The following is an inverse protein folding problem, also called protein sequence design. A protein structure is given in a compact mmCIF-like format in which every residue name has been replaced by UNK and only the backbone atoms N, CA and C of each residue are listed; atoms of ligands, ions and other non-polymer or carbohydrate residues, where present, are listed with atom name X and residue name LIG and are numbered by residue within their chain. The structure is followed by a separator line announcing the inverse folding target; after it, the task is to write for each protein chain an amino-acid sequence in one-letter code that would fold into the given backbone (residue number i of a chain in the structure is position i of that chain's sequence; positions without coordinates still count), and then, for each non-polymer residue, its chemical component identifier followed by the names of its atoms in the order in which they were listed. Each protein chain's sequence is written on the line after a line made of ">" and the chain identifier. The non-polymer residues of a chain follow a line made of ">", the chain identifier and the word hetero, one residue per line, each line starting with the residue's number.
data_IF_290559327049
#
_entry.id   IF_290559327049
#
_cell.length_a   1.000
_cell.length_b   1.000
_cell.length_c   1.000
_cell.angle_alpha   90.00
_cell.angle_beta   90.00
_cell.angle_gamma   90.00
#
_symmetry.space_group_name_H-M   'P 1'
#
loop_
_entity.id
_entity.type
_entity.pdbx_description
1 polymer ?
#
# COMPACT_ATOMS: atom_id res chain seq x y z
N UNK A 1 13.22 4.76 -3.42
CA UNK A 1 12.13 5.85 -3.98
C UNK A 1 11.63 7.17 -3.38
N UNK A 2 10.68 7.83 -3.73
CA UNK A 2 10.48 9.19 -3.25
C UNK A 2 8.18 8.72 -3.63
N UNK A 3 8.03 9.12 -2.87
CA UNK A 3 6.92 9.58 -2.86
C UNK A 3 6.33 10.63 -3.76
N UNK A 4 5.62 10.02 -5.22
CA UNK A 4 5.09 11.25 -6.20
C UNK A 4 3.69 11.45 -6.35
N UNK A 5 2.80 10.74 -5.66
CA UNK A 5 1.19 10.43 -5.40
C UNK A 5 0.65 10.11 -4.45
N UNK A 6 -0.29 10.80 -3.77
CA UNK A 6 -0.50 10.97 -2.30
C UNK A 6 -2.11 10.90 -2.23
N UNK A 7 -2.88 9.19 -2.68
CA UNK A 7 -4.10 9.42 -2.73
C UNK A 7 -4.76 9.18 -1.70
N UNK A 8 -5.85 9.46 -1.04
CA UNK A 8 -6.84 8.40 0.24
C UNK A 8 -8.37 8.98 -0.49
N UNK A 9 -8.99 7.92 0.04
CA UNK A 9 -10.25 7.69 -0.29
C UNK A 9 -10.77 7.29 0.93
N UNK A 10 -11.46 8.12 1.74
CA UNK A 10 -12.32 8.22 3.24
C UNK A 10 -13.32 7.29 2.91
N UNK A 11 -13.52 6.46 3.69
CA UNK A 11 -15.10 5.57 3.29
C UNK A 11 -15.47 5.59 5.05
N UNK A 12 -17.28 6.28 4.79
CA UNK A 12 -17.75 5.36 5.88
C UNK A 12 -18.28 4.11 6.50
N UNK A 13 -17.83 3.68 7.54
CA UNK A 13 -17.90 2.41 8.06
C UNK A 13 -19.06 2.22 8.46
N UNK A 14 -20.35 3.42 8.80
CA UNK A 14 -21.53 3.19 9.45
C UNK A 14 -22.42 3.37 7.71
N UNK A 15 -21.55 4.07 6.69
CA UNK A 15 -22.97 4.14 5.63
C UNK A 15 -22.22 3.07 4.17
N UNK A 16 -21.14 2.83 4.82
CA UNK A 16 -20.80 1.39 3.76
C UNK A 16 -20.44 2.23 2.49
N UNK A 17 -19.73 2.84 2.62
CA UNK A 17 -19.79 4.27 1.52
C UNK A 17 -18.92 5.33 1.21
N UNK A 18 -18.16 5.23 0.21
CA UNK A 18 -16.81 6.30 0.15
C UNK A 18 -17.58 7.59 0.13
N UNK A 19 -16.92 8.60 1.12
CA UNK A 19 -17.77 10.29 1.44
C UNK A 19 -16.66 10.94 1.10
N UNK A 20 -15.60 11.02 0.84
CA UNK A 20 -14.76 11.88 0.67
C UNK A 20 -13.15 11.24 -0.34
N UNK A 21 -12.51 11.98 -1.16
CA UNK A 21 -11.11 11.91 -1.54
C UNK A 21 -10.29 12.91 -1.30
N UNK A 22 -8.95 12.63 -1.33
CA UNK A 22 -7.95 13.26 -0.78
C UNK A 22 -6.52 13.24 -2.25
N UNK A 23 -6.49 14.25 -3.34
CA UNK A 23 -5.76 13.49 -4.06
C UNK A 23 -4.44 14.50 -4.83
N UNK A 24 -3.21 14.61 -4.73
CA UNK A 24 -2.06 15.08 -4.72
C UNK A 24 -1.15 14.62 -5.38
N UNK A 25 -0.55 14.98 -6.32
CA UNK A 25 0.88 14.92 -6.71
C UNK A 25 1.80 15.26 -5.64
N UNK A 26 2.81 15.10 -6.09
CA UNK A 26 3.93 14.98 -5.23
C UNK A 26 5.25 15.31 -5.80
N UNK A 27 5.82 16.74 -5.66
CA UNK A 27 7.16 16.71 -6.19
C UNK A 27 8.22 16.21 -5.52
N UNK A 28 8.98 15.21 -6.28
CA UNK A 28 9.97 14.45 -5.41
C UNK A 28 11.44 15.34 -5.39
N UNK A 29 12.17 15.80 -4.56
CA UNK A 29 13.12 16.53 -3.89
C UNK A 29 14.68 15.83 -4.82
N UNK A 30 14.91 14.48 -4.40
CA UNK A 30 16.20 14.00 -5.18
C UNK A 30 16.36 13.63 -6.23
N UNK A 31 15.51 13.17 -6.83
CA UNK A 31 15.29 12.65 -8.41
C UNK A 31 13.49 13.16 -8.90
N UNK A 32 14.01 14.23 -9.26
CA UNK A 32 12.93 15.24 -9.71
C UNK A 32 12.69 14.96 -11.33
N UNK A 33 13.40 14.42 -12.00
CA UNK A 33 12.48 13.73 -13.42
C UNK A 33 12.24 11.87 -13.47
N UNK A 34 11.26 11.74 -13.64
CA UNK A 34 10.69 10.61 -14.25
C UNK A 34 11.55 9.57 -14.89
N UNK A 35 11.63 8.43 -15.01
CA UNK A 35 12.22 7.63 -15.61
C UNK A 35 10.99 7.31 -16.16
N UNK A 36 11.63 6.73 -17.95
CA UNK A 36 10.26 6.24 -18.65
C UNK A 36 9.52 5.23 -17.71
N UNK A 37 10.18 4.44 -17.55
CA UNK A 37 8.97 2.97 -16.90
C UNK A 37 8.41 3.63 -15.77
N UNK A 38 9.02 4.91 -15.08
CA UNK A 38 8.22 5.16 -13.70
C UNK A 38 6.91 5.99 -14.71
N UNK A 39 7.01 6.58 -15.66
CA UNK A 39 5.69 7.13 -16.14
C UNK A 39 4.98 6.01 -16.80
N UNK A 40 5.59 4.92 -17.29
CA UNK A 40 4.39 3.66 -18.16
C UNK A 40 3.74 2.84 -17.14
N UNK A 41 4.62 3.09 -15.92
CA UNK A 41 3.69 2.25 -14.69
C UNK A 41 2.60 2.75 -14.27
N UNK A 42 3.24 4.31 -14.29
CA UNK A 42 2.01 4.91 -12.82
C UNK A 42 0.83 5.31 -13.91
N UNK A 43 1.53 6.39 -14.89
CA UNK A 43 0.65 7.21 -16.13
C UNK A 43 0.79 8.92 -15.34
N UNK A 44 2.03 8.66 -14.33
CA UNK A 44 2.08 9.62 -14.14
C UNK A 44 3.50 11.15 -14.92
N UNK A 45 2.44 11.81 -15.53
CA UNK A 45 3.28 12.49 -16.46
C UNK A 45 4.61 13.78 -15.89
N UNK A 46 5.58 13.79 -16.48
CA UNK A 46 6.50 14.64 -15.72
C UNK A 46 5.90 16.50 -15.54
N UNK A 47 4.84 16.75 -15.84
CA UNK A 47 4.12 17.75 -15.55
C UNK A 47 3.44 18.08 -14.18
N UNK A 48 2.70 16.58 -14.47
CA UNK A 48 1.96 16.38 -13.10
C UNK A 48 3.11 16.68 -11.69
N UNK A 49 4.35 16.56 -11.73
CA UNK A 49 5.03 16.37 -10.49
C UNK A 49 5.93 18.03 -10.69
N UNK A 50 6.32 18.22 -11.49
CA UNK A 50 7.33 19.45 -11.94
C UNK A 50 6.23 20.53 -11.31
N UNK A 51 4.60 21.12 -11.03
CA UNK A 51 4.05 21.76 -10.57
C UNK A 51 3.80 21.24 -9.72
N UNK A 52 3.69 20.36 -8.88
CA UNK A 52 2.76 19.48 -7.50
C UNK A 52 3.94 20.49 -6.50
N UNK A 53 3.38 20.27 -5.56
CA UNK A 53 4.13 20.57 -3.66
C UNK A 53 4.89 19.41 -2.97
N UNK A 54 6.28 19.97 -2.73
CA UNK A 54 6.69 18.85 -1.78
C UNK A 54 6.17 18.24 -0.64
N UNK A 55 6.52 17.04 -0.67
CA UNK A 55 5.74 15.93 0.39
C UNK A 55 5.18 16.36 1.48
N UNK A 56 5.81 17.73 2.25
CA UNK A 56 5.77 17.98 3.77
C UNK A 56 4.53 18.94 3.33
N UNK A 57 4.35 19.55 2.39
CA UNK A 57 3.67 20.32 2.15
C UNK A 57 2.02 19.98 1.57
N UNK A 58 2.33 18.34 1.26
CA UNK A 58 0.79 17.40 0.48
C UNK A 58 0.09 16.92 2.24
N UNK A 59 1.46 16.75 3.45
CA UNK A 59 0.98 16.24 4.50
C UNK A 59 -0.13 17.43 5.57
N UNK A 60 0.77 18.74 5.24
CA UNK A 60 -0.27 19.99 5.81
C UNK A 60 -1.58 19.95 5.38
N UNK A 61 -1.74 19.88 3.75
CA UNK A 61 -3.09 19.71 2.88
C UNK A 61 -3.46 19.17 3.87
N UNK A 62 -3.20 17.42 4.00
CA UNK A 62 -3.94 15.96 4.10
C UNK A 62 -4.55 16.31 5.65
N UNK A 63 -3.31 16.84 6.73
CA UNK A 63 -3.90 16.69 7.95
C UNK A 63 -4.99 17.94 8.47
N UNK A 64 -4.69 19.50 7.31
CA UNK A 64 -6.24 20.07 7.36
C UNK A 64 -7.35 19.65 6.45
N UNK A 65 -7.53 19.22 5.28
CA UNK A 65 -8.37 18.19 5.06
C UNK A 65 -9.22 17.14 5.83
N UNK A 66 -8.40 16.45 6.39
CA UNK A 66 -8.80 15.44 7.38
C UNK A 66 -9.55 15.86 8.47
N UNK A 67 -8.50 17.55 8.62
CA UNK A 67 -9.43 17.92 10.22
C UNK A 67 -11.10 18.70 10.05
N UNK A 68 -11.25 18.83 8.44
CA UNK A 68 -12.72 19.54 8.14
C UNK A 68 -13.13 18.22 7.41
N UNK A 69 -12.74 17.16 7.43
CA UNK A 69 -13.77 16.19 6.45
C UNK A 69 -13.99 14.85 8.10
N UNK A 70 -13.51 14.49 8.91
CA UNK A 70 -14.01 13.90 9.66
C UNK A 70 -14.99 14.29 10.74
N UNK A 71 -15.67 14.26 11.16
CA UNK A 71 -17.21 14.21 12.39
C UNK A 71 -16.35 14.61 13.62
N UNK A 72 -16.25 15.86 14.02
CA UNK A 72 -15.99 15.47 15.34
C UNK A 72 -16.02 14.27 16.43
N UNK A 73 -15.18 13.66 17.34
CA UNK A 73 -14.89 12.60 17.90
C UNK A 73 -15.40 11.45 17.30
N UNK A 74 -15.41 11.15 15.84
CA UNK A 74 -15.35 10.02 15.07
C UNK A 74 -13.97 9.77 14.89
N UNK A 75 -14.15 8.10 15.39
CA UNK A 75 -12.61 7.62 14.91
C UNK A 75 -12.24 7.05 13.50
N UNK A 76 -11.11 7.02 13.29
CA UNK A 76 -10.46 7.09 12.13
C UNK A 76 -9.41 6.24 11.92
N UNK A 77 -9.30 5.13 10.62
CA UNK A 77 -8.02 4.18 10.65
C UNK A 77 -7.46 4.46 8.94
N UNK A 78 -6.40 4.27 9.06
CA UNK A 78 -5.92 4.06 7.83
C UNK A 78 -6.06 2.66 6.84
N UNK A 79 -5.90 2.14 6.08
CA UNK A 79 -5.92 0.92 5.46
C UNK A 79 -5.62 0.95 3.98
N UNK A 80 -4.64 -0.30 3.66
CA UNK A 80 -3.56 -0.34 2.22
C UNK A 80 -3.37 -1.78 2.02
N UNK A 81 -3.38 -1.32 0.63
CA UNK A 81 -2.95 -2.85 -0.03
C UNK A 81 -1.77 -3.61 0.68
N UNK A 82 -1.52 -3.96 1.66
CA UNK A 82 -0.01 -4.70 2.51
C UNK A 82 0.33 -3.87 2.99
N UNK A 83 2.04 -4.09 3.50
CA UNK A 83 2.70 -2.95 4.07
C UNK A 83 3.67 -1.59 3.50
N UNK A 84 3.10 -1.86 2.39
CA UNK A 84 4.55 -1.57 1.30
C UNK A 84 4.72 0.08 1.04
N UNK A 85 2.89 0.85 1.15
CA UNK A 85 3.00 2.41 1.62
C UNK A 85 3.49 3.17 2.80
N UNK A 86 3.03 2.17 3.92
CA UNK A 86 3.55 2.95 5.49
C UNK A 86 4.38 2.72 5.68
N UNK A 87 4.92 0.85 5.28
CA UNK A 87 6.44 0.66 5.90
C UNK A 87 7.64 1.29 4.83
N UNK A 88 7.51 1.02 3.95
CA UNK A 88 8.33 1.20 2.98
C UNK A 88 8.73 2.89 2.40
N UNK A 89 7.56 3.04 1.49
CA UNK A 89 7.53 4.49 1.15
C UNK A 89 7.16 5.85 2.45
N UNK A 90 6.49 5.30 2.99
CA UNK A 90 6.15 6.54 4.11
C UNK A 90 7.47 6.66 4.84
N UNK A 91 7.31 5.49 5.88
CA UNK A 91 8.45 5.27 6.96
C UNK A 91 10.06 4.87 6.81
N UNK A 92 10.52 4.08 6.21
CA UNK A 92 11.52 3.98 5.90
C UNK A 92 11.90 5.08 4.83
N UNK A 93 12.07 5.61 3.78
CA UNK A 93 11.75 6.41 2.43
C UNK A 93 12.10 7.90 3.10
N UNK A 94 10.43 8.03 3.37
CA UNK A 94 10.46 9.44 3.80
C UNK A 94 10.58 9.72 5.57
N UNK A 95 10.05 8.94 6.04
CA UNK A 95 10.45 9.64 7.95
C UNK A 95 11.75 9.59 8.36
N UNK A 96 12.33 7.94 7.97
CA UNK A 96 13.80 7.49 8.16
C UNK A 96 15.12 8.25 7.38
N UNK A 97 14.63 7.97 6.31
CA UNK A 97 15.81 8.80 5.40
C UNK A 97 15.72 10.39 5.01
N UNK A 98 14.67 10.99 5.07
CA UNK A 98 14.67 12.81 4.59
C UNK A 98 14.18 13.55 5.55
N UNK A 99 13.90 12.92 7.70
CA UNK A 99 13.24 13.52 8.29
C UNK A 99 11.88 14.36 8.11
N UNK A 100 11.15 13.56 7.19
CA UNK A 100 9.56 14.04 7.05
C UNK A 100 8.48 13.86 8.06
N UNK A 101 7.87 14.54 8.74
CA UNK A 101 7.03 14.27 9.34
C UNK A 101 5.64 13.54 9.09
N UNK A 102 5.27 12.78 9.92
CA UNK A 102 3.96 12.35 8.82
C UNK A 102 3.01 11.75 10.61
N UNK A 103 1.53 12.32 10.31
CA UNK A 103 0.59 12.80 11.62
C UNK A 103 0.68 11.16 12.09
N UNK A 104 0.49 11.24 13.80
CA UNK A 104 0.77 10.25 14.30
C UNK A 104 -0.62 8.90 14.08
N UNK A 105 -1.51 8.90 13.54
CA UNK A 105 -2.65 7.57 12.07
C UNK A 105 -2.13 7.17 11.31
N UNK A 106 -1.14 7.65 10.67
CA UNK A 106 0.21 6.93 10.15
C UNK A 106 1.07 5.64 10.33
N UNK A 107 1.16 5.42 11.72
CA UNK A 107 1.97 4.92 12.27
C UNK A 107 1.09 3.26 12.77
N UNK A 108 0.28 3.68 12.28
CA UNK A 108 -0.88 2.41 12.70
C UNK A 108 -1.91 2.01 11.14
N UNK A 109 -2.39 0.70 11.11
CA UNK A 109 -3.17 0.20 9.87
C UNK A 109 -3.33 -0.50 9.42
N UNK A 110 -4.76 -0.74 8.93
CA UNK A 110 -5.36 -2.24 8.35
C UNK A 110 -4.52 -2.43 6.98
N UNK A 111 -3.65 -3.71 7.13
CA UNK A 111 -3.52 -4.53 6.00
C UNK A 111 -4.61 -5.30 5.62
N UNK A 112 -5.66 -4.79 4.56
CA UNK A 112 -6.89 -5.07 3.56
C UNK A 112 -6.21 -6.42 2.84
N UNK A 113 -5.31 -6.96 3.12
CA UNK A 113 -4.91 -8.26 2.07
C UNK A 113 -4.73 -9.14 3.21
N UNK A 114 -4.79 -8.82 4.55
CA UNK A 114 -4.74 -9.90 5.34
C UNK A 114 -5.75 -10.05 6.27
N UNK A 115 -6.67 -8.74 6.24
CA UNK A 115 -8.02 -9.03 6.70
C UNK A 115 -8.96 -9.68 5.58
N UNK A 116 -8.92 -9.59 4.22
CA UNK A 116 -9.25 -10.42 3.34
C UNK A 116 -9.19 -11.65 3.00
N UNK A 117 -7.70 -12.04 3.14
CA UNK A 117 -7.17 -13.69 3.52
C UNK A 117 -8.06 -14.52 4.81
N UNK A 118 -8.44 -13.37 5.84
CA UNK A 118 -8.82 -14.26 7.13
C UNK A 118 -10.14 -14.20 6.96
N UNK A 119 -10.96 -13.45 6.96
CA UNK A 119 -12.73 -13.35 6.63
C UNK A 119 -12.87 -14.20 5.53
N UNK A 120 -12.48 -14.60 4.24
CA UNK A 120 -12.69 -15.28 3.25
C UNK A 120 -12.06 -16.72 3.53
N UNK A 121 -10.85 -17.34 4.77
CA UNK A 121 -10.04 -18.13 4.77
C UNK A 121 -9.57 -18.55 3.75
N UNK A 122 -8.55 -17.38 2.89
CA UNK A 122 -8.30 -18.00 1.77
C UNK A 122 -6.84 -17.10 2.06
N UNK A 123 -5.67 -17.31 0.73
CA UNK A 123 -4.55 -16.74 0.49
C UNK A 123 -4.65 -15.56 0.31
N UNK A 124 -3.56 -14.26 0.93
CA UNK A 124 -3.77 -13.45 0.27
C UNK A 124 -3.48 -12.58 -0.86
N UNK A 125 -4.22 -12.29 -1.90
CA UNK A 125 -4.37 -11.70 -3.27
C UNK A 125 -3.82 -10.25 -3.41
N UNK A 126 -3.71 -10.06 -4.75
CA UNK A 126 -3.36 -8.63 -5.26
C UNK A 126 -4.93 -7.96 -5.29
N UNK A 127 -5.17 -6.80 -5.31
CA UNK A 127 -5.67 -5.47 -5.61
C UNK A 127 -7.20 -6.23 -6.57
N UNK A 128 -6.60 -6.38 -7.92
CA UNK A 128 -7.32 -7.73 -8.94
C UNK A 128 -8.22 -8.78 -8.36
N UNK A 129 -7.24 -9.76 -7.54
CA UNK A 129 -7.51 -11.00 -7.41
C UNK A 129 -8.74 -10.81 -6.07
N UNK A 130 -8.32 -9.61 -5.21
CA UNK A 130 -9.77 -9.97 -4.30
C UNK A 130 -10.93 -9.19 -4.92
N UNK A 131 -10.94 -8.12 -5.60
CA UNK A 131 -12.03 -7.73 -6.71
C UNK A 131 -12.81 -9.04 -7.37
N UNK A 132 -12.11 -9.65 -7.97
CA UNK A 132 -12.69 -10.93 -9.02
C UNK A 132 -12.98 -11.83 -8.09
N UNK A 133 -12.27 -12.09 -6.70
CA UNK A 133 -13.27 -12.92 -5.77
C UNK A 133 -14.73 -12.32 -5.33
N UNK A 134 -14.85 -10.84 -5.00
CA UNK A 134 -15.92 -10.36 -5.02
C UNK A 134 -17.08 -9.96 -5.96
N UNK A 135 -16.57 -10.26 -7.38
CA UNK A 135 -17.37 -10.04 -8.62
C UNK A 135 -17.24 -8.53 -8.67
N UNK A 136 -16.17 -8.03 -8.52
CA UNK A 136 -16.20 -6.62 -9.04
C UNK A 136 -15.28 -5.80 -10.28
N UNK A 137 -15.63 -5.43 -11.05
CA UNK A 137 -14.63 -4.78 -11.87
C UNK A 137 -13.26 -3.90 -11.41
N UNK A 138 -12.02 -4.11 -11.64
CA UNK A 138 -11.25 -3.09 -11.62
C UNK A 138 -11.36 -1.46 -12.06
N UNK A 139 -11.80 -0.83 -11.73
CA UNK A 139 -12.43 0.52 -12.17
C UNK A 139 -10.55 1.05 -12.28
N UNK A 140 -10.61 1.99 -13.37
CA UNK A 140 -9.62 3.18 -13.61
C UNK A 140 -8.34 1.95 -14.07
N UNK A 141 -7.22 2.92 -14.07
CA UNK A 141 -6.15 2.46 -14.53
C UNK A 141 -4.90 1.26 -12.91
N UNK A 142 -4.69 0.31 -13.29
CA UNK A 142 -4.05 -0.38 -12.63
C UNK A 142 -2.19 0.58 -11.88
N UNK A 143 -1.96 0.73 -11.00
CA UNK A 143 -0.86 1.60 -10.41
C UNK A 143 -1.19 3.51 -10.91
N UNK A 144 -2.33 3.89 -10.94
CA UNK A 144 -2.61 4.87 -10.76
C UNK A 144 -3.22 4.97 -8.98
N UNK A 145 -2.32 6.05 -8.46
CA UNK A 145 -2.33 5.58 -6.97
C UNK A 145 -3.85 5.93 -6.57
N UNK A 146 -4.42 6.91 -7.14
CA UNK A 146 -6.15 7.25 -6.85
C UNK A 146 -7.18 6.25 -7.38
N UNK A 147 -6.49 5.54 -8.40
CA UNK A 147 -7.56 4.46 -8.80
C UNK A 147 -7.48 3.02 -7.94
N UNK A 148 -5.85 2.70 -7.67
CA UNK A 148 -5.78 1.91 -6.80
C UNK A 148 -6.52 1.85 -5.31
N UNK A 149 -6.28 2.98 -4.94
CA UNK A 149 -7.42 3.83 -3.68
C UNK A 149 -8.99 3.57 -3.45
N UNK A 150 -9.33 4.11 -4.99
CA UNK A 150 -10.72 3.86 -5.39
C UNK A 150 -11.12 2.16 -5.14
N UNK A 151 -10.33 1.63 -5.41
CA UNK A 151 -10.71 -0.07 -6.03
C UNK A 151 -10.17 -0.67 -4.23
N UNK A 152 -9.33 -0.41 -3.38
CA UNK A 152 -8.98 -0.60 -2.37
C UNK A 152 -10.36 -0.51 -1.48
N UNK A 153 -10.54 0.81 -1.48
CA UNK A 153 -12.12 1.52 -0.62
C UNK A 153 -13.29 0.23 -1.48
N UNK A 154 -13.33 0.28 -2.48
CA UNK A 154 -14.16 -1.50 -2.87
C UNK A 154 -14.30 -2.17 -2.49
N UNK A 155 -13.54 -2.86 -1.68
CA UNK A 155 -12.90 -4.00 -1.58
C UNK A 155 -13.34 -3.72 -0.06
N UNK A 156 -12.79 -2.61 0.75
CA UNK A 156 -13.47 -2.45 2.17
C UNK A 156 -14.62 -2.68 2.15
N UNK A 157 -15.91 -2.23 1.19
CA UNK A 157 -17.08 -1.08 1.40
C UNK A 157 -17.11 -2.73 1.19
N UNK A 158 -17.13 -3.77 0.62
CA UNK A 158 -17.69 -5.25 0.16
C UNK A 158 -17.56 -6.11 1.13
N UNK A 159 -16.56 -5.80 1.58
CA UNK A 159 -16.62 -6.55 2.94
C UNK A 159 -17.17 -6.45 4.30
N UNK A 160 -17.44 -4.52 4.11
CA UNK A 160 -18.17 -4.24 5.92
C UNK A 160 -20.13 -4.95 5.17
N UNK A 161 -20.15 -4.57 3.82
CA UNK A 161 -21.53 -5.19 3.22
C UNK A 161 -21.62 -6.35 3.66
N UNK A 162 -20.47 -7.68 3.63
CA UNK A 162 -20.86 -8.88 4.09
C UNK A 162 -20.60 -9.42 5.60
N UNK A 163 -20.80 -8.14 6.13
CA UNK A 163 -20.44 -8.04 7.77
C UNK A 163 -19.08 -8.19 8.41
N UNK A 164 -18.04 -8.26 7.49
CA UNK A 164 -16.62 -8.04 8.21
C UNK A 164 -16.09 -6.91 9.30
N UNK A 165 -15.75 -7.62 10.24
CA UNK A 165 -15.26 -6.68 11.29
C UNK A 165 -14.05 -6.65 11.22
N UNK A 166 -13.35 -4.78 11.34
CA UNK A 166 -11.81 -5.08 11.35
C UNK A 166 -10.80 -4.67 12.66
N UNK A 167 -11.92 -5.69 13.70
CA UNK A 167 -11.37 -5.76 15.03
C UNK A 167 -11.01 -7.07 14.99
N UNK A 168 -10.74 -7.93 14.41
CA UNK A 168 -10.71 -9.16 14.49
C UNK A 168 -8.82 -9.40 14.46
N UNK A 169 -8.35 -8.43 13.61
CA UNK A 169 -6.88 -8.96 13.47
C UNK A 169 -5.94 -7.93 13.99
N UNK A 170 -4.89 -8.27 15.00
CA UNK A 170 -4.09 -7.04 14.92
C UNK A 170 -3.78 -5.69 13.86
N UNK A 171 -3.78 -4.50 14.31
CA UNK A 171 -3.24 -3.49 13.38
C UNK A 171 -1.69 -3.96 13.43
N UNK A 172 -1.52 -3.33 11.57
CA UNK A 172 -0.05 -3.14 11.43
C UNK A 172 0.43 -2.44 12.26
N UNK A 173 1.52 -1.71 12.60
CA UNK A 173 2.52 -0.54 13.86
C UNK A 173 3.91 0.01 13.24
N UNK A 174 4.05 0.91 13.25
CA UNK A 174 5.10 1.69 13.02
C UNK A 174 5.47 2.47 14.41
N UNK A 175 6.92 2.68 14.61
CA UNK A 175 7.45 3.17 15.47
C UNK A 175 7.08 4.83 15.50
N UNK A 176 6.53 5.29 16.85
CA UNK A 176 6.14 6.91 16.65
C UNK A 176 6.91 7.36 17.48
N UNK A 177 7.41 8.48 17.43
CA UNK A 177 7.83 9.26 18.26
C UNK A 177 9.62 9.08 19.19
N UNK A 178 10.08 7.58 18.29
CA UNK A 178 11.07 7.11 18.88
C UNK A 178 12.60 7.47 18.33
N UNK A 179 13.50 8.34 18.84
CA UNK A 179 14.37 8.45 18.11
C UNK A 179 15.45 7.45 17.23
N UNK A 180 15.11 7.58 16.08
CA UNK A 180 15.61 6.36 15.31
C UNK A 180 17.33 5.62 15.59
N UNK A 181 17.14 5.41 16.53
CA UNK A 181 18.79 4.61 16.36
C UNK A 181 18.53 3.68 15.21
N UNK A 182 19.35 3.97 14.21
CA UNK A 182 19.89 3.01 12.66
C UNK A 182 19.64 1.59 12.36
N UNK A 183 20.41 0.98 14.16
CA UNK A 183 20.66 -0.19 13.97
C UNK A 183 19.67 -1.50 14.47
N UNK A 184 18.25 -1.58 13.75
CA UNK A 184 17.22 -2.18 13.82
C UNK A 184 16.21 -2.75 12.73
N UNK A 185 16.71 -2.20 11.42
CA UNK A 185 15.93 -2.13 10.59
C UNK A 185 16.62 -3.12 9.49
N UNK A 186 17.65 -3.56 9.24
CA UNK A 186 18.69 -4.56 8.41
C UNK A 186 18.42 -5.59 9.34
N UNK A 187 17.27 -7.09 8.28
CA UNK A 187 17.34 -8.16 8.13
C UNK A 187 18.82 -8.80 8.16
N UNK A 188 19.27 -10.06 8.86
CA UNK A 188 20.38 -10.18 8.63
C UNK A 188 20.40 -10.70 7.47
N UNK A 189 21.23 -10.64 6.77
CA UNK A 189 21.78 -11.25 5.18
C UNK A 189 21.62 -12.93 5.46
N UNK A 190 20.96 -13.44 4.65
CA UNK A 190 21.20 -14.95 4.96
C UNK A 190 22.40 -15.62 3.49
N UNK A 191 23.60 -15.71 4.16
CA UNK A 191 23.94 -16.01 3.56
C UNK A 191 24.22 -17.68 2.99
N UNK A 192 23.26 -17.67 2.20
CA UNK A 192 23.16 -18.78 1.31
C UNK A 192 24.64 -19.88 0.47
N UNK A 193 25.23 -20.57 1.26
CA UNK A 193 26.51 -21.31 1.01
C UNK A 193 26.07 -22.26 -0.25
N UNK A 194 26.31 -22.16 -1.39
CA UNK A 194 25.88 -23.01 -2.37
C UNK A 194 26.69 -24.39 -1.88
N UNK A 195 25.97 -25.23 -1.53
CA UNK A 195 26.60 -26.74 -1.34
C UNK A 195 25.77 -27.66 -2.90
N UNK A 196 26.89 -27.67 -4.14
CA UNK A 196 26.55 -29.08 -4.72
C UNK A 196 26.55 -29.89 -3.79
N UNK A 197 25.39 -31.08 -4.19
CA UNK A 197 25.98 -32.20 -5.06
C UNK A 197 24.48 -33.23 -5.05
N UNK A 198 24.36 -33.46 -6.49
CA UNK A 198 23.57 -34.39 -7.71
C UNK A 198 22.68 -35.23 -6.63
N UNK A 199 21.80 -35.20 -7.83
CA UNK A 199 21.13 -36.62 -8.25
C UNK A 199 21.29 -36.65 -10.05
N UNK A 200 21.80 -37.48 -10.40
CA UNK A 200 21.96 -38.93 -10.77
C UNK A 200 21.12 -39.40 -11.66
N UNK A 201 21.72 -38.97 -13.14
CA UNK A 201 21.25 -39.50 -14.42
C UNK A 201 21.33 -41.58 -14.26
N UNK A 202 19.95 -41.84 -14.69
CA UNK A 202 19.67 -43.39 -14.94
C UNK A 202 18.48 -43.36 -16.19
N UNK A 203 18.27 -43.32 -17.66
CA UNK A 203 17.86 -44.12 -18.45
C UNK A 203 16.19 -44.68 -17.62
N UNK A 204 15.04 -44.03 -18.90
CA UNK A 204 14.70 -45.69 -19.27
C UNK A 204 13.59 -44.85 -20.48
N UNK A 205 13.70 -45.14 -21.82
CA UNK A 205 13.26 -44.87 -22.30
C UNK A 205 13.43 -46.43 -23.51
N UNK A 206 13.08 -47.39 -23.26
CA UNK A 206 12.30 -48.60 -24.62
C UNK A 206 11.90 -48.13 -25.57
N UNK A 207 12.27 -48.42 -26.31
CA UNK A 207 10.80 -48.84 -28.16
C UNK A 207 10.52 -50.28 -27.04
N UNK A 208 9.33 -50.79 -27.53
CA UNK A 208 8.87 -50.41 -28.79
C UNK A 208 7.24 -51.24 -28.52
N UNK A 209 6.17 -50.77 -29.16
CA UNK A 209 4.79 -51.94 -30.26
C UNK A 209 4.07 -51.04 -30.85
N UNK A 210 4.06 -51.65 -32.25
CA UNK A 210 3.45 -51.36 -33.43
C UNK A 210 3.95 -50.35 -34.60
#
# INVERSE_FOLDING_TARGET
>A
SEIIEFPVVMVDVRLQRAVAEFHHFVKPKVNPKLSEFCRQLTGIRQEDIDNALPLEDVIRRFERWHAQTVPPGSRTMLATDGPTDLKEFMYIHSVSRQGIRFPSMFYQWIDVKRFFAHFFQCQQGKIKAMLDALNCPFEGRLHSGIDDARNVATIVIRMLKLGCSFCEIPLSRLPYGATATTASLVAPEITTTATETVKLDKNDTNASSS
#
